data_IF_368149959992
#
_entry.id   IF_368149959992
#
_cell.length_a   1.000
_cell.length_b   1.000
_cell.length_c   1.000
_cell.angle_alpha   90.00
_cell.angle_beta   90.00
_cell.angle_gamma   90.00
#
_symmetry.space_group_name_H-M   'P 1'
#
loop_
_entity.id
_entity.type
_entity.pdbx_description
1 polymer ?
#
# COMPACT_ATOMS: atom_id res chain seq x y z
N UNK A 1 18.89 11.83 28.12
CA UNK A 1 18.33 12.03 26.20
C UNK A 1 17.54 10.60 25.98
N UNK A 2 16.53 11.03 25.69
CA UNK A 2 15.14 10.36 25.21
C UNK A 2 16.28 9.74 23.45
N UNK A 3 15.88 8.24 23.30
CA UNK A 3 15.75 7.34 22.82
C UNK A 3 15.31 6.71 21.72
N UNK A 4 14.93 6.35 20.82
CA UNK A 4 14.23 5.34 19.66
C UNK A 4 13.28 4.33 20.96
N UNK A 5 13.83 3.55 21.49
CA UNK A 5 13.45 3.14 22.22
C UNK A 5 12.22 3.41 23.48
N UNK A 6 12.75 4.72 24.06
CA UNK A 6 11.08 5.04 24.81
C UNK A 6 10.57 5.19 24.04
N UNK A 7 10.45 5.63 22.67
CA UNK A 7 9.57 6.18 21.84
C UNK A 7 9.06 4.79 21.18
N UNK A 8 9.63 3.94 21.48
CA UNK A 8 8.48 2.44 21.31
C UNK A 8 7.99 2.25 22.83
N UNK A 9 8.46 1.90 23.62
CA UNK A 9 8.03 1.88 24.78
C UNK A 9 6.98 2.06 25.02
N UNK A 10 6.55 3.25 24.40
CA UNK A 10 5.59 4.38 24.07
C UNK A 10 4.09 3.97 23.53
N UNK A 11 4.64 3.20 22.54
CA UNK A 11 3.54 2.82 21.91
C UNK A 11 3.77 3.50 20.32
N UNK A 12 5.01 4.22 20.41
CA UNK A 12 4.84 4.71 18.89
C UNK A 12 5.87 4.07 17.80
N UNK A 13 5.03 3.74 16.44
CA UNK A 13 5.83 3.18 15.52
C UNK A 13 7.11 3.41 15.27
N UNK A 14 8.33 3.09 14.83
CA UNK A 14 9.53 3.56 14.35
C UNK A 14 8.93 3.99 12.81
N UNK A 15 9.87 4.43 12.44
CA UNK A 15 9.66 5.32 10.85
C UNK A 15 10.49 6.27 10.84
N UNK A 16 10.93 7.12 9.68
CA UNK A 16 11.54 7.91 9.29
C UNK A 16 11.59 9.02 10.21
N UNK A 17 10.27 9.94 10.83
CA UNK A 17 10.23 10.76 11.48
C UNK A 17 10.60 10.67 13.03
N UNK A 18 10.68 9.60 13.44
CA UNK A 18 11.67 9.74 14.86
C UNK A 18 12.84 10.07 14.61
N UNK A 19 14.05 10.76 13.98
CA UNK A 19 14.90 11.17 14.06
C UNK A 19 14.88 12.59 14.44
N UNK A 20 13.59 13.61 13.99
CA UNK A 20 13.26 14.63 13.88
C UNK A 20 12.95 15.02 14.84
N UNK A 21 11.66 13.94 15.51
CA UNK A 21 11.51 13.94 17.04
C UNK A 21 12.28 13.93 18.10
N UNK A 22 12.87 13.30 17.97
CA UNK A 22 14.05 13.36 19.31
C UNK A 22 14.73 13.94 18.98
N UNK A 23 15.64 14.81 17.91
CA UNK A 23 16.26 15.87 17.61
C UNK A 23 15.43 16.97 18.35
N UNK A 24 14.45 17.16 18.79
CA UNK A 24 13.66 18.28 19.13
C UNK A 24 13.66 17.57 20.54
N UNK A 25 13.09 16.74 21.15
CA UNK A 25 13.02 16.42 22.26
C UNK A 25 13.73 16.37 22.70
N UNK A 26 15.49 16.26 22.86
CA UNK A 26 16.44 16.59 23.44
C UNK A 26 16.77 17.38 23.33
N UNK A 27 17.17 18.50 21.96
CA UNK A 27 17.57 19.60 22.14
C UNK A 27 16.45 20.73 23.51
N UNK A 28 15.31 20.84 23.41
CA UNK A 28 14.16 21.39 24.69
C UNK A 28 13.57 20.47 25.85
N UNK A 29 14.74 19.64 25.75
CA UNK A 29 14.45 18.69 27.31
C UNK A 29 13.21 18.60 27.63
N UNK A 30 12.22 18.18 26.89
CA UNK A 30 11.19 17.55 27.18
C UNK A 30 10.63 16.74 27.52
N UNK A 31 9.61 16.16 28.59
CA UNK A 31 9.81 15.05 29.30
C UNK A 31 7.87 15.07 29.69
N UNK A 32 7.68 13.70 29.69
CA UNK A 32 6.13 13.12 30.88
C UNK A 32 5.35 13.97 29.11
N UNK A 33 3.95 14.39 30.08
CA UNK A 33 3.22 15.19 29.34
C UNK A 33 3.54 16.22 28.16
N UNK A 34 4.89 16.90 28.47
CA UNK A 34 5.15 17.78 27.06
C UNK A 34 5.75 17.00 26.13
N UNK A 35 6.23 16.22 26.46
CA UNK A 35 6.88 15.37 25.26
C UNK A 35 6.03 14.76 24.49
N UNK A 36 4.83 14.00 25.37
CA UNK A 36 3.46 13.17 24.77
C UNK A 36 2.75 13.86 23.76
N UNK A 37 2.57 15.21 24.14
CA UNK A 37 2.15 16.14 23.33
C UNK A 37 2.66 16.41 21.82
N UNK A 38 4.04 16.71 22.07
CA UNK A 38 4.62 16.90 21.29
C UNK A 38 4.49 15.51 20.09
N UNK A 39 4.74 14.57 20.68
CA UNK A 39 5.05 13.12 19.58
C UNK A 39 3.57 13.05 19.28
N UNK A 40 2.43 13.29 20.18
CA UNK A 40 1.32 13.12 19.32
C UNK A 40 1.12 14.23 18.20
N UNK A 41 1.37 15.31 18.00
CA UNK A 41 0.91 16.30 17.05
C UNK A 41 1.92 16.19 15.94
N UNK A 42 3.41 15.40 15.92
CA UNK A 42 4.17 15.09 14.87
C UNK A 42 4.05 13.67 14.40
N UNK A 43 3.37 12.75 15.25
CA UNK A 43 3.55 11.24 14.84
C UNK A 43 2.42 11.51 13.10
N UNK A 44 2.69 10.32 12.49
CA UNK A 44 2.07 10.03 11.18
C UNK A 44 0.83 9.98 11.54
N UNK A 45 -0.05 10.21 10.81
CA UNK A 45 -1.74 9.27 10.94
C UNK A 45 -1.50 7.75 10.57
N UNK A 46 -2.46 7.37 11.95
CA UNK A 46 -2.45 6.27 12.20
C UNK A 46 -2.52 5.33 10.33
N UNK A 47 -1.92 4.33 10.33
CA UNK A 47 -1.87 3.54 8.34
C UNK A 47 -3.24 3.36 8.35
N UNK A 48 -4.18 3.29 7.50
CA UNK A 48 -5.39 2.82 7.08
C UNK A 48 -5.60 0.96 6.86
N UNK A 49 -5.97 0.35 7.57
CA UNK A 49 -6.04 -0.84 7.10
C UNK A 49 -6.52 -1.45 6.01
N UNK A 50 -5.92 -2.21 5.51
CA UNK A 50 -6.67 -2.82 4.14
C UNK A 50 -8.19 -3.38 4.76
N UNK A 51 -9.39 -3.26 3.23
CA UNK A 51 -10.09 -3.84 3.22
C UNK A 51 -10.34 -5.71 3.82
N UNK A 52 -11.07 -5.99 4.94
CA UNK A 52 -11.23 -7.23 4.76
C UNK A 52 -11.56 -8.23 4.07
N UNK A 53 -12.67 -7.77 2.68
CA UNK A 53 -12.83 -8.34 1.57
C UNK A 53 -12.53 -7.34 0.21
N UNK A 54 -11.88 -7.98 -1.02
CA UNK A 54 -11.66 -7.14 -1.80
C UNK A 54 -12.96 -6.89 -1.99
N UNK A 55 -12.60 -5.61 -2.97
CA UNK A 55 -13.91 -4.88 -3.76
C UNK A 55 -13.97 -5.50 -5.18
N UNK A 56 -15.51 -5.23 -5.30
CA UNK A 56 -15.21 -6.46 -6.70
C UNK A 56 -14.92 -5.70 -8.08
N UNK A 57 -14.86 -6.78 -9.02
CA UNK A 57 -13.66 -6.29 -9.93
C UNK A 57 -14.47 -7.05 -11.34
N UNK A 58 -14.37 -7.26 -12.61
CA UNK A 58 -14.61 -8.13 -13.82
C UNK A 58 -13.65 -8.60 -13.83
N UNK A 59 -13.67 -10.20 -14.24
CA UNK A 59 -12.91 -10.73 -14.83
C UNK A 59 -13.56 -11.35 -16.39
N UNK A 60 -12.33 -11.27 -17.22
CA UNK A 60 -12.31 -11.17 -18.46
C UNK A 60 -11.36 -12.07 -19.06
N UNK A 61 -10.69 -13.16 -18.63
CA UNK A 61 -10.09 -14.02 -19.29
C UNK A 61 -10.02 -15.67 -19.01
N UNK A 62 -9.49 -16.20 -19.89
CA UNK A 62 -9.76 -17.64 -19.99
C UNK A 62 -8.45 -18.15 -20.04
N UNK A 63 -8.29 -19.33 -19.88
CA UNK A 63 -7.23 -20.25 -20.33
C UNK A 63 -8.00 -21.43 -20.96
N UNK A 64 -6.70 -22.10 -22.33
CA UNK A 64 -6.72 -22.92 -22.85
C UNK A 64 -5.73 -24.08 -22.59
N UNK A 65 -4.52 -23.74 -22.08
CA UNK A 65 -4.01 -24.53 -21.10
C UNK A 65 -3.53 -24.75 -19.49
N UNK A 66 -2.96 -25.46 -19.55
CA UNK A 66 -2.52 -25.70 -17.73
C UNK A 66 -2.08 -24.76 -17.64
N UNK A 67 -0.83 -24.23 -18.27
CA UNK A 67 0.19 -23.35 -17.98
C UNK A 67 -0.67 -22.27 -17.98
N UNK A 68 -1.35 -21.46 -18.47
CA UNK A 68 -2.05 -20.42 -18.58
C UNK A 68 -3.03 -20.41 -17.42
N UNK A 69 -3.70 -21.60 -17.06
CA UNK A 69 -4.33 -21.68 -15.87
C UNK A 69 -3.96 -21.23 -14.78
N UNK A 70 -2.61 -21.39 -14.50
CA UNK A 70 -1.59 -21.18 -13.34
C UNK A 70 -1.55 -19.81 -13.51
N UNK A 71 -1.20 -18.77 -14.33
CA UNK A 71 -0.77 -17.50 -14.96
C UNK A 71 -2.35 -17.12 -14.22
N UNK A 72 -3.44 -17.16 -14.69
CA UNK A 72 -4.52 -16.93 -14.34
C UNK A 72 -5.13 -16.91 -12.92
N UNK A 73 -5.29 -18.02 -12.19
CA UNK A 73 -4.62 -18.28 -11.07
C UNK A 73 -3.92 -17.18 -10.19
N UNK A 74 -2.55 -17.11 -10.44
CA UNK A 74 -1.32 -16.31 -10.21
C UNK A 74 -2.89 -14.52 -9.96
N UNK A 75 -3.09 -13.94 -11.42
CA UNK A 75 -3.84 -12.73 -11.73
C UNK A 75 -4.85 -12.22 -10.56
N UNK A 76 -5.61 -13.23 -10.56
CA UNK A 76 -6.69 -13.52 -9.67
C UNK A 76 -6.26 -12.94 -8.19
N UNK A 77 -5.28 -14.16 -7.57
CA UNK A 77 -5.52 -13.82 -6.32
C UNK A 77 -4.38 -12.76 -6.08
N UNK A 78 -3.65 -12.16 -7.44
CA UNK A 78 -2.82 -10.40 -7.01
C UNK A 78 -4.10 -9.63 -6.58
N UNK A 79 -5.00 -9.66 -8.44
CA UNK A 79 -6.24 -8.70 -7.73
C UNK A 79 -6.69 -8.96 -6.85
N UNK A 80 -7.34 -10.00 -6.30
CA UNK A 80 -7.69 -10.43 -4.57
C UNK A 80 -7.27 -9.27 -3.48
N UNK A 81 -5.66 -9.45 -3.81
CA UNK A 81 -5.01 -8.46 -2.70
C UNK A 81 -5.26 -6.93 -2.78
N UNK A 82 -4.60 -6.67 -4.08
CA UNK A 82 -4.42 -5.00 -4.54
C UNK A 82 -6.20 -4.58 -4.06
N UNK A 83 -7.03 -5.38 -4.58
CA UNK A 83 -8.63 -5.04 -4.33
C UNK A 83 -8.69 -4.49 -2.97
N UNK A 84 -8.23 -5.01 -1.98
CA UNK A 84 -8.49 -4.59 -0.39
C UNK A 84 -7.98 -3.14 0.13
N UNK A 85 -7.12 -2.36 -1.45
CA UNK A 85 -6.89 -1.15 -0.86
C UNK A 85 -7.99 -0.26 -1.00
N UNK A 86 -7.74 0.20 0.48
CA UNK A 86 -8.87 0.89 1.33
C UNK A 86 -9.44 2.09 -0.19
N UNK A 87 -8.80 2.61 -0.98
CA UNK A 87 -9.19 3.82 -1.94
C UNK A 87 -9.91 3.19 -3.12
N UNK A 88 -9.62 1.74 -3.38
CA UNK A 88 -10.04 0.98 -4.65
C UNK A 88 -11.45 0.79 -4.60
N UNK A 89 -12.27 0.94 -5.66
CA UNK A 89 -13.39 0.74 -5.70
C UNK A 89 -14.30 -0.15 -6.20
N UNK A 90 -13.42 -0.14 -7.59
CA UNK A 90 -13.86 -1.56 -8.72
C UNK A 90 -12.72 -1.89 -9.03
N UNK A 91 -12.70 -2.79 -10.20
CA UNK A 91 -11.57 -3.16 -11.32
C UNK A 91 -11.54 -3.97 -12.47
N UNK A 92 -10.79 -4.34 -13.59
CA UNK A 92 -11.17 -5.15 -13.99
C UNK A 92 -9.81 -6.14 -14.59
N UNK A 93 -10.38 -7.35 -15.01
CA UNK A 93 -8.39 -7.80 -15.46
C UNK A 93 -9.13 -8.17 -17.26
N UNK A 94 -8.14 -7.65 -17.77
CA UNK A 94 -8.39 -7.72 -19.78
C UNK A 94 -8.07 -9.52 -20.01
N UNK A 95 -8.60 -9.77 -20.94
CA UNK A 95 -7.87 -11.05 -21.80
C UNK A 95 -6.79 -11.38 -21.80
N UNK A 96 -5.79 -10.28 -21.93
CA UNK A 96 -4.15 -10.68 -22.05
C UNK A 96 -3.71 -10.74 -20.83
N UNK A 97 -4.01 -10.28 -19.86
CA UNK A 97 -3.65 -10.80 -18.49
C UNK A 97 -3.05 -11.30 -18.29
N UNK A 98 -1.33 -10.49 -17.21
CA UNK A 98 -0.32 -11.75 -16.98
C UNK A 98 0.18 -11.43 -15.41
N UNK A 99 1.05 -12.30 -14.64
CA UNK A 99 1.74 -11.75 -13.61
C UNK A 99 2.61 -10.50 -13.74
N UNK A 100 2.51 -9.68 -13.05
CA UNK A 100 3.95 -8.60 -13.03
C UNK A 100 5.01 -8.33 -11.79
N UNK A 101 4.40 -9.15 -10.65
CA UNK A 101 5.27 -9.17 -9.48
C UNK A 101 4.95 -10.20 -8.68
N UNK A 102 5.36 -9.70 -6.92
CA UNK A 102 4.76 -10.27 -6.10
C UNK A 102 3.38 -10.51 -5.74
N UNK A 103 2.59 -11.09 -4.73
CA UNK A 103 1.09 -11.01 -4.98
C UNK A 103 0.66 -10.06 -4.27
N UNK A 104 -0.58 -8.99 -4.97
CA UNK A 104 -0.80 -7.70 -4.79
C UNK A 104 -0.25 -6.62 -5.44
N UNK A 105 0.43 -6.62 -6.29
CA UNK A 105 0.98 -5.88 -7.19
C UNK A 105 0.09 -5.81 -8.25
N UNK A 106 -0.27 -4.76 -9.66
CA UNK A 106 -1.52 -5.08 -10.60
C UNK A 106 -0.84 -5.81 -11.44
N UNK A 107 -1.42 -7.14 -12.28
CA UNK A 107 -1.25 -7.40 -13.29
C UNK A 107 -1.40 -6.46 -14.20
N UNK A 108 0.03 -7.07 -15.34
CA UNK A 108 -0.33 -6.45 -16.69
C UNK A 108 -1.71 -6.72 -17.26
N UNK A 109 -2.22 -5.87 -17.85
CA UNK A 109 -4.09 -6.01 -18.32
C UNK A 109 -4.96 -5.80 -17.20
N UNK A 110 -4.65 -5.50 -15.48
CA UNK A 110 -5.12 -4.94 -14.54
C UNK A 110 -5.80 -3.36 -15.00
N UNK A 111 -7.03 -3.40 -14.61
CA UNK A 111 -7.75 -1.84 -14.59
C UNK A 111 -8.31 -1.96 -13.28
N UNK A 112 -7.82 -0.69 -12.58
CA UNK A 112 -8.39 -0.33 -10.76
C UNK A 112 -8.65 1.59 -11.04
N UNK A 113 -10.19 1.02 -10.67
CA UNK A 113 -10.50 2.57 -10.70
C UNK A 113 -10.44 3.27 -8.61
N UNK A 114 -9.51 4.28 -8.90
CA UNK A 114 -9.36 4.29 -7.12
C UNK A 114 -10.76 5.73 -7.02
N UNK A 115 -10.93 6.36 -5.53
CA UNK A 115 -10.97 7.24 -5.63
C UNK A 115 -10.59 7.60 -4.88
N UNK A 116 -10.30 9.62 -4.93
CA UNK A 116 -8.92 10.68 -4.41
C UNK A 116 -8.44 9.98 -3.58
N UNK A 117 -7.67 9.27 -5.01
CA UNK A 117 -5.85 8.72 -4.83
C UNK A 117 -5.50 8.50 -6.25
N UNK A 118 -4.04 8.75 -5.75
CA UNK A 118 -3.85 8.20 -7.14
C UNK A 118 -2.39 6.98 -6.36
N UNK A 119 -2.64 5.97 -7.10
CA UNK A 119 -1.18 4.54 -6.72
C UNK A 119 -0.17 4.61 -7.67
N UNK A 120 0.76 4.84 -7.71
CA UNK A 120 1.82 4.95 -8.61
C UNK A 120 2.36 3.68 -9.59
N UNK A 121 2.34 2.59 -8.68
CA UNK A 121 2.73 1.38 -8.80
C UNK A 121 1.53 1.02 -10.07
N UNK A 122 0.41 1.23 -9.43
CA UNK A 122 -0.50 0.62 -10.48
C UNK A 122 -0.13 1.37 -12.20
N UNK A 123 0.24 2.08 -12.67
CA UNK A 123 0.88 2.75 -13.53
C UNK A 123 2.47 2.33 -14.25
N UNK A 124 2.91 0.79 -13.96
CA UNK A 124 3.84 0.29 -14.43
C UNK A 124 5.13 1.61 -13.54
N UNK A 125 6.50 0.79 -14.19
CA UNK A 125 7.71 1.66 -14.27
C UNK A 125 7.61 2.49 -15.26
N UNK A 126 7.25 1.75 -16.18
CA UNK A 126 6.98 2.62 -17.79
C UNK A 126 5.81 3.26 -18.18
N UNK A 127 5.85 4.39 -17.72
CA UNK A 127 4.81 5.17 -17.47
C UNK A 127 4.33 6.12 -19.13
N UNK A 128 3.62 5.63 -19.37
CA UNK A 128 3.02 5.74 -21.00
C UNK A 128 3.84 4.99 -22.16
N UNK A 129 4.28 3.86 -21.43
CA UNK A 129 4.19 3.10 -22.29
C UNK A 129 3.00 2.61 -23.34
N UNK A 130 3.01 2.84 -24.79
CA UNK A 130 2.21 2.72 -25.88
C UNK A 130 2.56 2.50 -27.01
N UNK A 131 2.01 2.79 -28.19
CA UNK A 131 2.08 2.10 -29.62
C UNK A 131 1.37 3.29 -30.05
N UNK A 132 1.98 4.32 -31.24
CA UNK A 132 1.33 4.90 -31.97
C UNK A 132 0.61 5.36 -33.18
#
# INVERSE_FOLDING_TARGET
>A
MTTGKDLLDLGFKSSKWFKEALEHINAHALAGDAMLTYLRAVAPPPAIPLLPEPAPFYENIRADTAVEQQNIDYVRRSMQQLMRTPTVVTGAVMPDACPAGPVGTIPVGGVVVARQAIHPDMHSADICCSVM
#
